data_IF_607238260926
#
_entry.id   IF_607238260926
#
_cell.length_a   1.000
_cell.length_b   1.000
_cell.length_c   1.000
_cell.angle_alpha   90.00
_cell.angle_beta   90.00
_cell.angle_gamma   90.00
#
_symmetry.space_group_name_H-M   'P 1'
#
loop_
_entity.id
_entity.type
_entity.pdbx_description
1 polymer ?
#
# COMPACT_ATOMS: atom_id res chain seq x y z
N UNK A 1 5.94 -1.88 -21.98
CA UNK A 1 6.06 -0.61 -21.87
C UNK A 1 4.78 0.38 -21.07
N UNK A 2 5.87 0.91 -20.30
CA UNK A 2 4.74 1.94 -19.53
C UNK A 2 3.64 2.59 -19.79
N UNK A 3 3.11 2.51 -19.30
CA UNK A 3 1.16 3.45 -19.31
C UNK A 3 1.96 4.71 -20.00
N UNK A 4 1.31 5.43 -20.72
CA UNK A 4 1.65 6.61 -21.50
C UNK A 4 2.36 7.59 -20.43
N UNK A 5 0.51 8.27 -19.19
CA UNK A 5 0.27 8.79 -18.11
C UNK A 5 1.18 9.09 -17.39
N UNK A 6 2.20 7.76 -17.16
CA UNK A 6 3.60 7.74 -16.39
C UNK A 6 4.64 8.22 -16.77
N UNK A 7 5.18 9.05 -18.39
CA UNK A 7 5.93 10.19 -18.60
C UNK A 7 5.25 11.18 -17.87
N UNK A 8 4.32 11.56 -17.92
CA UNK A 8 3.79 12.85 -17.36
C UNK A 8 4.02 13.58 -16.23
N UNK A 9 4.29 14.51 -16.00
CA UNK A 9 4.09 15.16 -14.91
C UNK A 9 3.44 14.86 -13.67
N UNK A 10 4.22 14.55 -12.55
CA UNK A 10 3.38 13.78 -11.56
C UNK A 10 3.83 14.46 -10.05
N UNK A 11 2.35 14.83 -9.21
CA UNK A 11 2.14 15.89 -8.12
C UNK A 11 2.23 14.41 -6.87
N UNK A 12 3.60 14.90 -6.13
CA UNK A 12 3.20 14.02 -4.80
C UNK A 12 3.31 14.81 -3.53
N UNK A 13 3.30 14.66 -2.44
CA UNK A 13 3.80 14.91 -1.12
C UNK A 13 2.89 13.73 -0.21
N UNK A 14 4.02 13.61 0.95
CA UNK A 14 3.14 13.47 1.90
C UNK A 14 2.37 14.83 3.00
N UNK A 15 1.35 14.52 3.19
CA UNK A 15 0.29 13.96 2.05
C UNK A 15 -0.77 15.48 1.70
N UNK A 16 -1.67 14.79 0.93
CA UNK A 16 -2.37 15.69 0.75
C UNK A 16 -4.20 14.86 1.27
N UNK A 17 -4.65 15.47 2.56
CA UNK A 17 -5.58 15.12 2.99
C UNK A 17 -6.31 16.28 3.68
N UNK A 18 -7.34 16.65 4.00
CA UNK A 18 -9.07 15.28 3.07
C UNK A 18 -8.97 15.79 2.02
N UNK A 19 -9.69 14.59 0.70
CA UNK A 19 -9.74 15.28 -0.49
C UNK A 19 -9.98 16.92 -0.65
N UNK A 20 -11.02 17.81 -0.13
CA UNK A 20 -10.98 18.97 -0.76
C UNK A 20 -9.22 19.44 -1.11
N UNK A 21 -8.35 19.52 -0.43
CA UNK A 21 -7.00 19.45 -0.44
C UNK A 21 -6.42 19.02 -1.39
N UNK A 22 -7.10 18.01 -1.93
CA UNK A 22 -6.52 17.04 -3.48
C UNK A 22 -7.30 17.76 -4.33
N UNK A 23 -9.01 18.21 -4.40
CA UNK A 23 -9.62 19.07 -5.20
C UNK A 23 -8.90 20.72 -5.28
N UNK A 24 -8.58 21.15 -4.42
CA UNK A 24 -7.72 22.28 -4.59
C UNK A 24 -6.51 22.27 -5.36
N UNK A 25 -5.59 21.63 -5.65
CA UNK A 25 -4.44 21.10 -5.77
C UNK A 25 -4.87 21.08 -7.35
N UNK A 26 -5.73 20.35 -8.02
CA UNK A 26 -6.08 19.63 -8.93
C UNK A 26 -6.55 20.59 -9.70
N UNK A 27 -7.44 21.65 -9.31
CA UNK A 27 -8.03 22.94 -9.49
C UNK A 27 -7.30 24.10 -10.18
N UNK A 28 -6.30 24.28 -8.91
CA UNK A 28 -4.91 25.42 -9.40
C UNK A 28 -4.30 24.79 -10.80
N UNK A 29 -3.48 23.59 -10.66
CA UNK A 29 -2.88 22.64 -12.16
C UNK A 29 -3.92 23.26 -13.18
N UNK A 30 -5.44 23.08 -13.56
CA UNK A 30 -6.37 23.77 -14.74
C UNK A 30 -6.50 24.77 -14.82
N UNK A 31 -6.29 25.76 -13.44
CA UNK A 31 -6.59 27.17 -13.08
C UNK A 31 -5.24 28.04 -14.02
N UNK A 32 -4.10 27.03 -13.31
CA UNK A 32 -2.71 27.93 -13.74
C UNK A 32 -2.24 27.07 -15.07
N UNK A 33 -2.77 26.42 -15.99
CA UNK A 33 -2.11 25.97 -17.20
C UNK A 33 -1.15 25.31 -16.79
N UNK A 34 -0.58 24.24 -15.79
CA UNK A 34 0.27 23.65 -15.88
C UNK A 34 -0.30 22.47 -15.70
N UNK A 35 0.89 21.86 -17.05
CA UNK A 35 0.13 19.90 -17.51
C UNK A 35 1.00 18.98 -15.93
N UNK A 36 0.07 18.30 -15.40
CA UNK A 36 0.12 17.78 -14.38
C UNK A 36 -1.28 16.23 -14.61
N UNK A 37 -0.62 15.11 -15.12
CA UNK A 37 -1.13 13.73 -15.03
C UNK A 37 -1.69 12.96 -13.99
N UNK A 38 -0.91 13.01 -13.26
CA UNK A 38 -1.06 12.27 -12.13
C UNK A 38 -1.06 13.13 -10.47
N UNK A 39 -1.54 12.80 -9.24
CA UNK A 39 -1.70 12.81 -7.98
C UNK A 39 -1.46 11.71 -7.36
N UNK A 40 -1.13 12.01 -6.39
CA UNK A 40 -0.47 10.85 -5.47
C UNK A 40 -1.08 10.72 -3.84
N UNK A 41 -1.57 9.90 -3.40
CA UNK A 41 -1.78 10.03 -2.21
C UNK A 41 -1.24 8.80 -1.13
N UNK A 42 -0.43 9.83 -0.15
CA UNK A 42 0.54 9.02 1.00
C UNK A 42 -0.26 8.64 1.98
N UNK A 43 -0.23 7.87 2.66
CA UNK A 43 -0.70 7.16 3.99
C UNK A 43 -1.63 7.96 4.75
N UNK A 44 -1.64 9.16 4.90
CA UNK A 44 -2.91 9.75 5.54
C UNK A 44 -4.25 9.25 4.61
N UNK A 45 -4.64 8.83 3.59
CA UNK A 45 -5.94 8.56 3.01
C UNK A 45 -6.48 7.16 3.70
N UNK A 46 -5.44 6.76 4.26
CA UNK A 46 -5.98 5.31 4.72
C UNK A 46 -6.31 5.64 6.06
N UNK A 47 -7.36 4.50 6.85
CA UNK A 47 -8.12 4.29 7.74
C UNK A 47 -6.88 3.92 8.63
N UNK A 48 -6.30 4.86 9.65
CA UNK A 48 -5.65 4.68 10.61
C UNK A 48 -4.17 3.50 10.04
N UNK A 49 -3.72 4.42 8.88
CA UNK A 49 -2.46 3.35 8.07
C UNK A 49 -2.86 1.73 7.74
N UNK A 50 -4.42 1.55 7.70
CA UNK A 50 -4.95 0.06 7.59
C UNK A 50 -4.61 0.42 5.85
N UNK A 51 -3.65 -0.74 5.10
CA UNK A 51 -3.19 -0.57 4.18
C UNK A 51 -5.14 -1.55 3.16
N UNK A 52 -5.27 -0.93 2.10
CA UNK A 52 -6.46 -1.48 1.42
C UNK A 52 -7.69 -0.82 2.07
N UNK A 53 -7.27 0.33 2.50
CA UNK A 53 -9.00 0.69 3.31
C UNK A 53 -8.55 2.47 2.59
N UNK A 54 -9.87 2.95 2.85
CA UNK A 54 -9.87 4.48 2.86
C UNK A 54 -10.83 5.28 3.99
N UNK A 55 -10.17 6.19 4.66
CA UNK A 55 -10.70 6.92 5.70
C UNK A 55 -11.74 7.90 5.47
N UNK A 56 -12.74 6.94 5.76
CA UNK A 56 -14.32 7.72 4.94
C UNK A 56 -14.77 8.91 6.03
N UNK A 57 -14.09 9.72 6.79
CA UNK A 57 -13.78 11.00 7.12
C UNK A 57 -13.63 12.22 6.48
N UNK A 58 -12.39 11.83 5.63
CA UNK A 58 -11.60 12.60 4.80
C UNK A 58 -11.75 12.09 3.42
N UNK A 59 -12.09 11.43 3.27
CA UNK A 59 -12.58 10.51 1.54
C UNK A 59 -13.99 9.91 1.91
N UNK A 60 -14.90 10.45 1.89
CA UNK A 60 -16.43 9.99 1.92
C UNK A 60 -16.94 9.04 1.23
N UNK A 61 -16.53 9.47 -0.10
CA UNK A 61 -16.90 8.53 -1.83
C UNK A 61 -15.46 8.52 -2.31
N UNK A 62 -14.63 7.51 -2.12
CA UNK A 62 -13.26 7.91 -2.74
C UNK A 62 -13.77 7.64 -4.35
N UNK A 63 -14.85 6.48 -5.01
CA UNK A 63 -15.25 6.39 -6.43
C UNK A 63 -15.35 7.78 -6.99
N UNK A 64 -16.24 8.45 -5.88
CA UNK A 64 -17.13 9.68 -6.72
C UNK A 64 -15.81 11.03 -7.05
N UNK A 65 -14.88 10.59 -5.72
CA UNK A 65 -13.39 12.11 -5.93
C UNK A 65 -12.67 11.34 -7.14
N UNK A 66 -12.09 10.31 -7.22
CA UNK A 66 -11.31 9.57 -7.87
C UNK A 66 -11.97 9.93 -9.39
N UNK A 67 -13.63 10.03 -9.75
CA UNK A 67 -14.08 9.71 -10.82
C UNK A 67 -13.81 11.63 -11.33
N UNK A 68 -14.11 12.47 -10.02
CA UNK A 68 -13.87 14.11 -10.70
C UNK A 68 -12.69 14.27 -10.99
N UNK A 69 -11.88 13.58 -10.32
CA UNK A 69 -10.03 13.75 -10.19
C UNK A 69 -9.69 13.44 -11.97
N UNK A 70 -10.72 12.32 -12.32
CA UNK A 70 -10.64 11.51 -14.13
C UNK A 70 -11.30 12.70 -14.77
N UNK A 71 -12.26 13.65 -14.53
CA UNK A 71 -13.20 13.91 -15.57
C UNK A 71 -12.12 15.56 -15.69
N UNK A 72 -11.32 15.87 -14.74
CA UNK A 72 -9.90 16.39 -14.97
C UNK A 72 -8.80 16.08 -15.72
N UNK A 73 -8.89 15.22 -16.20
CA UNK A 73 -7.93 14.52 -16.82
C UNK A 73 -7.15 13.74 -15.91
N UNK A 74 -6.87 13.92 -14.74
CA UNK A 74 -5.91 13.07 -13.45
C UNK A 74 -5.72 11.87 -13.47
N UNK A 75 -4.86 11.55 -12.76
CA UNK A 75 -4.63 9.99 -12.34
C UNK A 75 -4.50 9.66 -11.08
N UNK A 76 -5.19 8.99 -10.37
CA UNK A 76 -4.62 8.57 -9.24
C UNK A 76 -3.74 7.86 -8.59
N UNK A 77 -2.81 7.94 -7.74
CA UNK A 77 -1.73 6.61 -7.41
C UNK A 77 -2.13 6.56 -5.87
N UNK A 78 -2.21 5.53 -5.15
CA UNK A 78 -2.53 5.31 -3.66
C UNK A 78 -0.82 4.41 -3.48
N UNK A 79 -0.22 4.94 -2.19
CA UNK A 79 0.46 4.21 -1.63
C UNK A 79 -0.01 2.85 -0.89
N UNK A 80 0.84 1.79 -1.32
CA UNK A 80 0.19 0.40 -0.03
C UNK A 80 1.54 0.01 0.17
N UNK A 81 2.13 -0.22 1.66
CA UNK A 81 3.15 -0.58 2.16
C UNK A 81 2.95 -2.30 2.55
N UNK A 82 3.82 -3.20 2.75
CA UNK A 82 4.38 -4.23 3.02
C UNK A 82 3.14 -4.21 4.62
N UNK A 83 3.70 -3.26 5.36
CA UNK A 83 3.57 -3.54 6.82
C UNK A 83 1.55 -3.18 7.46
N UNK A 84 1.43 -4.48 7.72
CA UNK A 84 -0.34 -4.76 7.78
C UNK A 84 -0.11 -4.75 9.12
N UNK A 85 -1.25 -3.52 9.87
CA UNK A 85 -1.42 -3.47 11.17
C UNK A 85 -1.91 -4.64 11.53
N UNK A 86 -1.45 -4.87 12.98
CA UNK A 86 -1.84 -5.53 13.99
C UNK A 86 -3.17 -4.95 14.57
N UNK A 87 -4.73 -5.76 14.01
CA UNK A 87 -5.69 -5.03 14.42
C UNK A 87 -6.81 -6.34 14.37
N UNK A 88 -7.55 -6.50 15.02
CA UNK A 88 -8.62 -7.86 15.02
C UNK A 88 -9.78 -6.88 14.91
N UNK A 89 -10.44 -7.95 13.92
CA UNK A 89 -11.50 -7.07 13.17
C UNK A 89 -11.21 -6.10 11.63
N UNK A 90 -9.90 -6.34 11.53
CA UNK A 90 -9.19 -5.59 10.28
C UNK A 90 -8.99 -6.86 9.45
N UNK A 91 -10.23 -6.55 8.27
CA UNK A 91 -10.15 -8.23 7.44
C UNK A 91 -8.26 -8.52 7.23
N UNK A 92 -7.89 -7.92 6.77
CA UNK A 92 -6.41 -8.34 5.71
C UNK A 92 -5.84 -8.70 6.57
N UNK A 93 -5.58 -8.06 8.09
CA UNK A 93 -5.00 -8.64 9.09
C UNK A 93 -5.66 -9.89 10.04
N UNK A 94 -7.19 -10.22 9.85
CA UNK A 94 -7.49 -11.20 10.05
C UNK A 94 -7.21 -12.21 8.83
N UNK A 95 -7.81 -12.19 7.69
CA UNK A 95 -7.36 -13.16 6.68
C UNK A 95 -5.67 -13.66 6.82
N UNK A 96 -4.76 -12.53 7.32
CA UNK A 96 -3.57 -13.54 6.54
C UNK A 96 -3.25 -14.36 7.87
N UNK A 97 -3.60 -13.50 9.21
CA UNK A 97 -3.54 -14.64 10.10
C UNK A 97 -4.48 -16.16 9.86
N UNK A 98 -5.60 -16.20 9.61
CA UNK A 98 -6.46 -17.09 9.32
C UNK A 98 -5.64 -18.08 8.13
N UNK A 99 -4.87 -17.76 7.32
CA UNK A 99 -4.63 -18.54 6.31
C UNK A 99 -2.72 -18.05 5.97
N UNK A 100 -2.60 -18.20 7.51
CA UNK A 100 -0.77 -18.16 7.55
C UNK A 100 0.09 -17.32 6.50
N UNK A 101 -0.53 -16.48 6.05
CA UNK A 101 -0.02 -15.27 5.23
C UNK A 101 1.41 -14.40 5.72
N UNK A 102 1.52 -14.27 6.84
CA UNK A 102 2.63 -13.83 7.18
C UNK A 102 4.01 -14.40 7.70
N UNK A 103 5.00 -13.79 7.40
CA UNK A 103 6.31 -14.14 7.93
C UNK A 103 6.25 -14.63 8.87
N UNK A 104 7.05 -15.60 9.61
CA UNK A 104 7.17 -15.69 10.91
C UNK A 104 8.94 -15.79 11.30
N UNK A 105 9.04 -15.82 12.81
CA UNK A 105 10.35 -16.23 13.24
C UNK A 105 10.65 -17.72 13.25
N UNK A 106 11.98 -17.79 13.79
CA UNK A 106 12.26 -19.22 14.08
C UNK A 106 11.66 -20.03 14.83
N UNK A 107 10.57 -19.89 15.54
CA UNK A 107 9.91 -20.60 16.33
C UNK A 107 8.47 -21.08 15.96
N UNK A 108 8.67 -20.51 14.78
CA UNK A 108 6.96 -20.77 13.97
C UNK A 108 5.90 -19.60 14.43
N UNK A 109 6.70 -18.53 15.00
CA UNK A 109 5.44 -17.52 15.80
C UNK A 109 5.40 -16.62 14.58
N UNK A 110 4.25 -15.37 14.03
CA UNK A 110 4.06 -14.51 13.57
C UNK A 110 5.14 -13.53 13.86
N UNK A 111 6.10 -13.07 12.60
CA UNK A 111 6.64 -12.28 12.92
C UNK A 111 6.18 -10.96 13.14
N UNK A 112 6.55 -10.02 14.43
CA UNK A 112 5.61 -8.75 14.73
C UNK A 112 7.01 -7.37 14.35
N UNK A 113 6.79 -6.52 13.75
CA UNK A 113 7.33 -5.69 13.78
C UNK A 113 6.55 -4.20 13.92
N UNK A 114 7.05 -3.11 14.03
CA UNK A 114 6.78 -1.56 14.25
C UNK A 114 6.86 -0.89 12.92
N UNK A 115 6.21 -0.52 12.18
CA UNK A 115 6.04 0.96 10.77
C UNK A 115 5.22 1.58 11.18
N UNK A 116 4.66 2.62 10.09
CA UNK A 116 3.61 3.23 10.33
C UNK A 116 2.19 3.20 11.16
N UNK A 117 1.48 1.83 10.55
CA UNK A 117 0.52 1.52 11.53
C UNK A 117 1.08 1.77 12.97
N UNK A 118 1.50 1.31 13.79
CA UNK A 118 2.80 0.77 14.63
C UNK A 118 2.81 -0.43 14.62
N UNK A 119 2.32 -1.51 15.81
CA UNK A 119 2.76 -3.05 15.54
C UNK A 119 2.14 -3.14 14.19
N UNK A 120 2.94 -4.16 13.59
CA UNK A 120 2.83 -4.72 12.17
C UNK A 120 3.24 -6.04 11.96
N UNK A 121 2.59 -6.81 10.81
CA UNK A 121 3.22 -8.24 10.61
C UNK A 121 3.48 -8.08 8.74
N UNK A 122 4.32 -8.77 8.06
CA UNK A 122 4.71 -8.51 6.45
C UNK A 122 4.12 -9.59 6.05
N UNK A 123 3.55 -9.41 5.15
CA UNK A 123 3.42 -10.69 4.00
C UNK A 123 4.39 -11.62 3.27
N UNK A 124 3.99 -12.83 3.33
CA UNK A 124 5.03 -13.77 3.00
C UNK A 124 5.22 -13.42 0.95
N UNK A 125 5.36 -12.61 0.41
CA UNK A 125 5.70 -12.51 -0.55
C UNK A 125 6.83 -13.58 -1.35
N UNK A 126 7.14 -14.40 -0.17
CA UNK A 126 7.71 -15.94 -1.25
C UNK A 126 7.11 -16.24 -1.91
N UNK A 127 5.67 -16.73 -0.98
CA UNK A 127 4.59 -17.77 -1.73
C UNK A 127 3.74 -17.01 -2.33
N UNK A 128 3.43 -17.82 -3.64
CA UNK A 128 2.91 -17.38 -4.77
C UNK A 128 1.41 -16.52 -4.39
N UNK A 129 1.00 -17.93 -3.41
CA UNK A 129 -0.55 -17.99 -2.71
C UNK A 129 -0.85 -16.02 -1.99
N UNK A 130 0.33 -15.91 -1.29
CA UNK A 130 0.62 -14.44 -0.80
C UNK A 130 0.40 -13.90 -1.77
N UNK A 131 1.00 -13.77 -2.96
CA UNK A 131 1.28 -12.64 -3.79
C UNK A 131 -0.48 -12.57 -4.55
N UNK A 132 -0.96 -13.92 -4.88
CA UNK A 132 -2.09 -13.85 -5.38
C UNK A 132 -2.91 -12.96 -4.70
N UNK A 133 -3.17 -13.78 -3.60
CA UNK A 133 -4.31 -12.77 -2.17
C UNK A 133 -3.65 -11.41 -2.24
N UNK A 134 -2.72 -10.91 -1.98
CA UNK A 134 -2.39 -9.88 -2.57
C UNK A 134 -2.48 -9.02 -3.66
N UNK A 135 -2.74 -9.27 -5.12
CA UNK A 135 -3.23 -9.11 -6.28
C UNK A 135 -4.53 -8.85 -6.31
N UNK A 136 -5.45 -9.52 -5.50
CA UNK A 136 -6.64 -9.40 -5.38
C UNK A 136 -7.06 -8.43 -4.35
N UNK A 137 -6.53 -8.32 -3.20
CA UNK A 137 -7.34 -7.08 -2.44
C UNK A 137 -6.67 -5.66 -3.05
N UNK A 138 -5.72 -5.53 -4.16
CA UNK A 138 -5.43 -4.41 -5.02
C UNK A 138 -7.03 -3.82 -5.48
N UNK A 139 -7.74 -4.76 -5.63
CA UNK A 139 -9.15 -4.57 -6.47
C UNK A 139 -9.91 -3.49 -5.76
N UNK A 140 -9.85 -3.23 -4.16
CA UNK A 140 -10.27 -2.48 -3.18
C UNK A 140 -10.05 -0.39 -3.60
N UNK A 141 -8.78 -0.50 -4.20
CA UNK A 141 -7.94 0.11 -4.46
C UNK A 141 -8.60 0.82 -6.01
N UNK A 142 -8.94 -0.18 -7.23
CA UNK A 142 -8.64 -0.44 -8.62
C UNK A 142 -10.16 0.21 -8.77
N UNK A 143 -10.97 -0.57 -8.03
CA UNK A 143 -12.45 -0.85 -8.21
C UNK A 143 -13.40 0.81 -7.78
N UNK A 144 -12.60 1.58 -6.75
CA UNK A 144 -12.34 3.23 -6.23
C UNK A 144 -11.73 3.94 -7.47
N UNK A 145 -11.58 3.47 -8.78
CA UNK A 145 -10.90 4.50 -9.60
C UNK A 145 -9.63 5.09 -9.41
N UNK A 146 -8.55 4.12 -8.23
CA UNK A 146 -7.46 4.39 -8.52
C UNK A 146 -6.33 3.73 -9.63
N UNK A 147 -6.03 4.57 -10.18
CA UNK A 147 -4.82 4.07 -11.73
C UNK A 147 -3.52 3.50 -11.79
N UNK A 148 -3.01 3.80 -10.15
CA UNK A 148 -1.58 2.51 -10.04
C UNK A 148 -1.29 2.86 -8.84
N UNK A 149 -0.58 2.40 -8.50
CA UNK A 149 -0.08 1.87 -6.97
C UNK A 149 1.49 2.45 -6.57
N UNK A 150 1.57 3.02 -5.71
CA UNK A 150 3.13 3.58 -5.12
C UNK A 150 3.27 1.82 -4.25
N UNK A 151 4.33 1.24 -4.08
CA UNK A 151 4.73 0.30 -3.25
C UNK A 151 5.93 1.23 -2.49
N UNK A 152 5.73 1.28 -1.31
CA UNK A 152 7.03 2.13 -0.61
C UNK A 152 7.59 0.81 1.03
N UNK A 153 8.72 1.17 1.51
CA UNK A 153 8.92 0.48 2.53
C UNK A 153 9.37 -0.79 2.60
N UNK A 154 9.06 -1.44 1.23
CA UNK A 154 9.33 -2.40 0.90
C UNK A 154 10.59 -3.35 0.77
N UNK A 155 11.81 -2.88 1.97
CA UNK A 155 12.96 -3.51 1.57
C UNK A 155 12.76 -4.56 2.38
N UNK A 156 12.03 -5.31 3.51
CA UNK A 156 11.19 -4.50 4.06
C UNK A 156 11.63 -3.62 4.83
N UNK A 157 10.93 -2.12 5.28
CA UNK A 157 11.60 -1.50 5.85
C UNK A 157 10.82 -1.67 7.24
N UNK A 158 11.82 -1.39 8.47
CA UNK A 158 11.15 -1.38 10.07
C UNK A 158 11.93 -0.25 10.80
N UNK A 159 11.21 0.15 11.97
CA UNK A 159 11.27 0.95 12.88
C UNK A 159 12.38 0.51 14.03
N UNK A 160 12.40 -0.63 13.90
CA UNK A 160 13.18 -1.05 15.27
C UNK A 160 14.61 -1.71 14.63
N UNK A 161 14.81 -1.34 14.13
CA UNK A 161 16.16 -1.39 13.24
C UNK A 161 16.04 -2.66 11.83
N UNK A 162 17.12 -3.09 11.05
CA UNK A 162 16.78 -4.34 10.31
C UNK A 162 16.19 -5.30 10.41
N UNK A 163 15.69 -5.94 9.65
CA UNK A 163 14.78 -7.48 9.81
C UNK A 163 15.44 -8.67 10.08
N UNK A 164 16.28 -9.16 11.61
CA UNK A 164 16.49 -10.31 11.71
C UNK A 164 16.62 -11.18 10.09
N UNK A 165 18.21 -12.06 10.01
CA UNK A 165 18.46 -12.85 9.09
C UNK A 165 17.54 -14.23 9.48
N UNK A 166 16.85 -14.60 10.34
CA UNK A 166 16.42 -15.52 11.21
C UNK A 166 15.15 -15.42 10.77
N UNK A 167 14.24 -14.43 10.19
CA UNK A 167 13.09 -14.72 10.17
C UNK A 167 12.31 -14.99 8.68
N UNK A 168 11.64 -15.79 8.97
CA UNK A 168 11.12 -17.40 8.09
C UNK A 168 10.22 -16.95 6.85
N UNK A 169 10.34 -17.32 5.76
CA UNK A 169 9.23 -16.93 4.77
C UNK A 169 8.94 -18.34 4.17
N UNK A 170 7.94 -18.90 3.59
CA UNK A 170 7.44 -20.37 2.60
C UNK A 170 7.73 -19.50 1.40
N UNK A 171 8.43 -20.04 0.27
CA UNK A 171 8.34 -20.05 -0.91
C UNK A 171 8.08 -21.14 -1.25
N UNK A 172 6.57 -20.91 -1.36
CA UNK A 172 5.21 -22.85 -1.75
C UNK A 172 5.99 -23.88 -1.64
N UNK A 173 6.42 -24.07 -0.17
CA UNK A 173 6.98 -24.97 0.80
C UNK A 173 7.96 -25.62 0.98
N UNK A 174 9.12 -24.59 0.63
CA UNK A 174 10.60 -24.38 1.13
C UNK A 174 10.47 -23.26 2.08
N UNK A 175 10.80 -23.55 3.19
CA UNK A 175 11.11 -22.30 4.30
C UNK A 175 12.42 -22.04 4.13
N UNK A 176 12.55 -20.70 3.65
CA UNK A 176 13.74 -19.74 3.75
C UNK A 176 13.57 -18.39 4.55
N UNK A 177 15.50 -18.47 5.18
CA UNK A 177 15.84 -17.61 5.80
C UNK A 177 15.57 -16.19 5.30
N UNK A 178 15.14 -14.75 5.67
CA UNK A 178 14.89 -13.86 5.40
C UNK A 178 16.68 -13.13 4.73
N UNK A 179 17.69 -13.63 5.59
CA UNK A 179 19.15 -13.33 4.75
C UNK A 179 19.60 -13.94 3.50
N UNK A 180 18.64 -14.93 3.07
CA UNK A 180 18.66 -15.91 1.73
C UNK A 180 17.65 -15.00 0.06
N UNK A 181 16.76 -14.19 1.08
CA UNK A 181 15.69 -13.77 0.45
C UNK A 181 15.47 -12.18 0.27
N UNK A 182 16.34 -11.17 1.43
CA UNK A 182 16.08 -9.88 1.83
C UNK A 182 16.14 -9.19 0.11
N UNK A 183 17.03 -9.63 -0.69
CA UNK A 183 16.55 -8.51 -2.19
C UNK A 183 15.63 -8.88 -2.87
N UNK A 184 14.96 -9.50 -2.54
CA UNK A 184 14.11 -9.99 -3.30
C UNK A 184 13.09 -9.89 -2.82
N UNK A 185 12.65 -9.74 -1.76
CA UNK A 185 11.59 -9.31 -0.72
C UNK A 185 10.47 -8.76 -1.62
N UNK A 186 11.04 -7.19 -1.82
CA UNK A 186 10.23 -5.95 -2.83
C UNK A 186 10.23 -6.08 -4.18
#
# INVERSE_FOLDING_TARGET
LPQLWTLGYQQCRWSYAPQERVMEIAKAFREKNIPCDTIYLDIDYMDDFRVFTWDKKKFKDPKAFTDELKEMGFKVVTIIDPGVKIDKGYNIYDEGIKNEYFAKDKDGIVYKNRVWPGDSVYPNFMSSKVRSWWAENQKIMIDSGVSGIWNDMNEPASFNGPLPDDVMFDEDGLEVPHKEIHNIYG
#
